data_IF_989156578944
#
_entry.id   IF_989156578944
#
_cell.length_a   1.000
_cell.length_b   1.000
_cell.length_c   1.000
_cell.angle_alpha   90.00
_cell.angle_beta   90.00
_cell.angle_gamma   90.00
#
_symmetry.space_group_name_H-M   'P 1'
#
loop_
_entity.id
_entity.type
_entity.pdbx_description
1 polymer ?
#
# COMPACT_ATOMS: atom_id res chain seq x y z
N UNK A 1 -24.99 -28.04 -9.73
CA UNK A 1 -24.80 -26.42 -10.01
C UNK A 1 -23.47 -25.94 -10.53
N UNK A 2 -23.26 -25.01 -10.91
CA UNK A 2 -21.92 -24.19 -11.32
C UNK A 2 -21.95 -23.35 -10.37
N UNK A 3 -21.02 -23.03 -9.01
CA UNK A 3 -20.68 -22.49 -8.12
C UNK A 3 -20.51 -20.86 -8.55
N UNK A 4 -20.96 -20.06 -8.03
CA UNK A 4 -20.91 -18.25 -8.31
C UNK A 4 -20.21 -17.99 -7.48
N UNK A 5 -19.15 -17.35 -7.42
CA UNK A 5 -18.84 -16.05 -6.19
C UNK A 5 -18.78 -14.76 -6.65
N UNK A 6 -18.88 -13.65 -5.49
CA UNK A 6 -18.90 -12.31 -5.62
C UNK A 6 -17.90 -12.15 -5.54
N UNK A 7 -16.70 -11.02 -6.02
CA UNK A 7 -15.90 -10.22 -5.37
C UNK A 7 -15.54 -9.05 -5.59
N UNK A 8 -15.40 -7.95 -4.80
CA UNK A 8 -15.47 -6.88 -4.37
C UNK A 8 -13.41 -6.54 -4.32
N UNK A 9 -13.11 -5.47 -5.62
CA UNK A 9 -11.64 -4.78 -5.29
C UNK A 9 -11.87 -3.04 -6.21
N UNK A 10 -10.78 -2.74 -5.72
CA UNK A 10 -10.56 -1.35 -6.51
C UNK A 10 -10.49 -1.21 -7.67
N UNK A 11 -10.66 0.28 -8.19
CA UNK A 11 -11.42 0.38 -9.89
C UNK A 11 -10.06 0.59 -10.59
N UNK A 12 -8.28 0.51 -9.99
CA UNK A 12 -7.79 0.77 -10.98
C UNK A 12 -6.97 -0.20 -11.32
N UNK A 13 -6.70 -0.58 -12.57
CA UNK A 13 -6.02 -1.59 -13.85
C UNK A 13 -5.36 -2.73 -12.90
N UNK A 14 -4.24 -2.05 -11.69
CA UNK A 14 -3.60 -2.69 -10.85
C UNK A 14 -4.49 -3.60 -9.88
N UNK A 15 -5.66 -3.29 -9.36
CA UNK A 15 -6.31 -3.82 -8.59
C UNK A 15 -7.39 -4.78 -9.41
N UNK A 16 -8.08 -4.73 -10.40
CA UNK A 16 -9.07 -4.73 -11.32
C UNK A 16 -8.73 -6.33 -12.46
N UNK A 17 -7.59 -5.44 -13.20
CA UNK A 17 -7.09 -7.18 -14.39
C UNK A 17 -6.67 -7.68 -13.93
N UNK A 18 -5.94 -8.07 -12.90
CA UNK A 18 -5.51 -9.64 -12.48
C UNK A 18 -6.62 -10.38 -11.92
N UNK A 19 -7.62 -9.69 -11.15
CA UNK A 19 -8.57 -10.34 -10.51
C UNK A 19 -9.84 -10.93 -11.85
N UNK A 20 -9.56 -10.50 -12.48
CA UNK A 20 -10.86 -10.88 -13.85
C UNK A 20 -9.62 -12.17 -14.59
N UNK A 21 -8.53 -11.72 -14.92
CA UNK A 21 -7.45 -12.00 -15.69
C UNK A 21 -7.89 -14.05 -14.53
N UNK A 22 -6.96 -13.96 -14.13
CA UNK A 22 -6.81 -15.00 -12.42
C UNK A 22 -8.42 -15.80 -12.40
N UNK A 23 -9.74 -15.15 -12.79
CA UNK A 23 -10.67 -15.56 -12.22
C UNK A 23 -11.47 -16.71 -13.71
N UNK A 24 -10.60 -15.80 -14.54
CA UNK A 24 -11.36 -16.84 -15.89
C UNK A 24 -10.35 -18.11 -15.76
N UNK A 25 -9.31 -17.97 -15.57
CA UNK A 25 -8.58 -19.08 -15.47
C UNK A 25 -8.83 -20.02 -14.52
N UNK A 26 -9.10 -19.51 -13.66
CA UNK A 26 -9.73 -20.42 -12.40
C UNK A 26 -11.40 -21.43 -12.83
N UNK A 27 -12.14 -20.73 -13.31
CA UNK A 27 -13.18 -20.66 -13.88
C UNK A 27 -12.99 -22.38 -14.98
N UNK A 28 -11.97 -21.90 -15.91
CA UNK A 28 -11.41 -22.94 -16.92
C UNK A 28 -10.83 -24.08 -16.02
N UNK A 29 -10.11 -23.95 -15.16
CA UNK A 29 -9.38 -25.43 -13.95
C UNK A 29 -10.76 -25.56 -13.54
N UNK A 30 -11.54 -25.03 -12.99
CA UNK A 30 -12.81 -25.68 -11.47
C UNK A 30 -14.13 -25.52 -11.64
N UNK A 31 -14.57 -24.90 -13.28
CA UNK A 31 -16.02 -24.51 -13.29
C UNK A 31 -16.31 -23.72 -12.64
N UNK A 32 -15.66 -23.17 -11.12
CA UNK A 32 -16.23 -21.75 -10.48
C UNK A 32 -15.83 -20.68 -11.04
N UNK A 33 -17.22 -20.12 -11.56
CA UNK A 33 -17.22 -18.23 -12.10
C UNK A 33 -17.20 -17.52 -10.78
N UNK A 34 -16.68 -16.28 -11.20
CA UNK A 34 -16.32 -15.30 -9.51
C UNK A 34 -16.35 -14.17 -10.72
N UNK A 35 -17.25 -13.16 -10.15
CA UNK A 35 -17.86 -12.02 -10.73
C UNK A 35 -16.83 -11.13 -9.95
N UNK A 36 -16.51 -9.65 -10.43
CA UNK A 36 -15.83 -8.74 -9.96
C UNK A 36 -16.29 -7.45 -10.27
N UNK A 37 -16.71 -6.79 -8.46
CA UNK A 37 -17.12 -5.64 -8.61
C UNK A 37 -15.92 -4.18 -8.58
N UNK A 38 -16.10 -3.04 -8.64
CA UNK A 38 -14.67 -2.39 -8.38
C UNK A 38 -15.49 -0.97 -7.91
N UNK A 39 -14.74 -0.77 -7.24
CA UNK A 39 -15.10 1.04 -6.05
C UNK A 39 -14.15 1.67 -6.14
N UNK A 40 -14.19 2.90 -6.38
CA UNK A 40 -12.61 3.69 -6.17
C UNK A 40 -12.04 4.04 -4.72
N UNK A 41 -10.94 4.33 -5.53
CA UNK A 41 -9.72 4.02 -4.46
C UNK A 41 -10.28 4.21 -3.41
N UNK A 42 -10.55 5.59 -2.63
CA UNK A 42 -11.40 6.58 -1.81
C UNK A 42 -12.24 5.61 -0.71
N UNK A 43 -13.55 4.75 -1.94
CA UNK A 43 -14.48 3.85 -1.11
C UNK A 43 -13.66 2.45 -0.45
N UNK A 44 -13.02 2.30 -1.74
CA UNK A 44 -12.22 0.74 -0.77
C UNK A 44 -11.34 1.00 -0.01
N UNK A 45 -10.41 2.22 0.75
CA UNK A 45 -9.79 2.30 1.63
C UNK A 45 -10.33 2.77 2.79
N UNK A 46 -11.91 3.58 2.74
CA UNK A 46 -13.01 3.68 3.76
C UNK A 46 -14.18 3.24 4.24
N UNK A 47 -14.39 2.34 3.11
CA UNK A 47 -15.94 1.72 3.56
C UNK A 47 -15.86 0.50 4.26
N UNK A 48 -16.69 0.09 5.22
CA UNK A 48 -17.06 -0.78 6.09
C UNK A 48 -16.59 -2.23 5.50
N UNK A 49 -16.14 -2.87 6.19
CA UNK A 49 -15.55 -4.30 5.81
C UNK A 49 -16.93 -5.36 5.96
N UNK A 50 -17.70 -4.99 7.43
CA UNK A 50 -18.66 -5.86 7.36
C UNK A 50 -19.92 -5.84 6.24
N UNK A 51 -20.16 -4.13 5.87
CA UNK A 51 -20.87 -4.14 4.92
C UNK A 51 -20.56 -4.91 3.67
N UNK A 52 -19.46 -4.92 3.17
CA UNK A 52 -18.67 -5.78 1.76
C UNK A 52 -18.82 -7.77 2.39
N UNK A 53 -18.44 -7.82 3.24
CA UNK A 53 -18.57 -9.04 3.91
C UNK A 53 -20.51 -9.49 3.53
N UNK A 54 -21.39 -8.74 3.82
CA UNK A 54 -22.20 -9.14 3.34
C UNK A 54 -22.63 -9.13 2.07
N UNK A 55 -22.52 -8.32 0.99
CA UNK A 55 -22.73 -8.47 -0.27
C UNK A 55 -21.86 -9.32 -0.98
N UNK A 56 -20.55 -9.63 -0.66
CA UNK A 56 -19.48 -10.22 -1.46
C UNK A 56 -18.76 -11.45 -0.97
N UNK A 57 -18.42 -12.51 -1.35
CA UNK A 57 -17.74 -13.82 -0.88
C UNK A 57 -16.29 -13.60 -0.52
N UNK A 58 -15.68 -12.77 -1.78
CA UNK A 58 -13.83 -12.60 -1.81
C UNK A 58 -14.40 -11.17 -1.65
N UNK A 59 -12.97 -10.56 -0.47
CA UNK A 59 -13.04 -8.85 -0.48
C UNK A 59 -11.52 -8.92 -0.88
N UNK A 60 -10.95 -8.29 -1.78
CA UNK A 60 -9.90 -7.15 -1.33
C UNK A 60 -10.02 -6.30 -0.37
N UNK A 61 -8.98 -6.51 0.72
CA UNK A 61 -8.96 -5.58 2.07
C UNK A 61 -6.99 -4.85 2.01
N UNK A 62 -7.43 -3.56 2.69
CA UNK A 62 -5.92 -3.26 3.09
C UNK A 62 -5.82 -3.83 4.63
N UNK A 63 -4.53 -4.16 4.80
CA UNK A 63 -3.89 -5.06 6.03
C UNK A 63 -4.30 -4.23 7.76
N UNK A 64 -4.49 -2.84 7.56
CA UNK A 64 -4.95 -1.99 8.90
C UNK A 64 -6.62 -2.41 9.29
N UNK A 65 -7.41 -2.93 8.45
CA UNK A 65 -8.63 -3.40 8.79
C UNK A 65 -8.55 -4.86 9.59
N UNK A 66 -7.58 -5.45 10.06
CA UNK A 66 -7.87 -6.77 10.54
C UNK A 66 -8.04 -6.61 11.75
N UNK A 67 -7.89 -5.80 12.54
CA UNK A 67 -8.25 -5.86 13.93
C UNK A 67 -10.19 -5.58 13.99
N UNK A 68 -10.43 -4.03 13.32
CA UNK A 68 -12.23 -4.35 13.06
C UNK A 68 -12.28 -5.54 12.59
N UNK A 69 -12.69 -5.83 11.67
CA UNK A 69 -12.61 -7.01 11.43
C UNK A 69 -12.88 -8.45 12.17
N UNK A 70 -11.87 -8.91 13.12
CA UNK A 70 -11.42 -9.27 14.63
C UNK A 70 -13.21 -9.76 14.61
N UNK A 71 -12.94 -8.13 15.12
CA UNK A 71 -14.52 -7.69 16.35
C UNK A 71 -15.77 -7.91 15.80
N UNK A 72 -15.99 -7.60 14.53
CA UNK A 72 -16.85 -8.18 13.80
C UNK A 72 -17.22 -9.25 13.70
N UNK A 73 -16.44 -10.37 13.30
CA UNK A 73 -16.77 -11.70 12.81
C UNK A 73 -17.28 -11.58 11.55
N UNK A 74 -16.83 -10.70 10.36
CA UNK A 74 -17.29 -10.44 9.10
C UNK A 74 -16.98 -11.76 8.19
N UNK A 75 -15.02 -12.03 8.32
CA UNK A 75 -14.13 -12.40 7.61
C UNK A 75 -13.84 -13.96 8.37
N UNK A 76 -13.64 -15.03 7.59
CA UNK A 76 -13.17 -16.24 7.81
C UNK A 76 -11.60 -16.38 8.15
N UNK A 77 -11.48 -17.07 9.00
CA UNK A 77 -9.58 -17.15 8.98
C UNK A 77 -9.35 -18.23 7.90
N UNK A 78 -8.39 -17.76 7.33
CA UNK A 78 -7.66 -18.35 6.26
C UNK A 78 -6.69 -19.66 6.20
N UNK A 79 -6.57 -19.88 7.69
CA UNK A 79 -5.74 -21.07 8.20
C UNK A 79 -6.32 -22.43 7.84
N UNK A 80 -5.90 -23.81 7.29
CA UNK A 80 -6.63 -25.11 6.90
C UNK A 80 -5.77 -26.02 6.73
N UNK A 81 -5.58 -27.07 8.13
CA UNK A 81 -4.72 -27.99 8.13
C UNK A 81 -4.41 -29.05 7.19
N UNK A 82 -5.61 -29.34 6.12
CA UNK A 82 -5.73 -29.63 4.87
C UNK A 82 -5.06 -29.17 3.66
N UNK A 83 -4.61 -28.34 3.64
CA UNK A 83 -3.77 -26.96 2.83
C UNK A 83 -2.22 -26.22 3.88
N UNK A 84 -1.70 -26.98 4.58
CA UNK A 84 -0.84 -26.22 5.46
C UNK A 84 0.05 -26.18 4.86
N UNK A 85 0.96 -26.90 3.46
CA UNK A 85 2.16 -26.73 2.70
C UNK A 85 2.02 -26.00 1.55
N UNK A 86 0.61 -25.69 0.87
CA UNK A 86 0.26 -24.36 0.23
C UNK A 86 0.33 -23.14 1.08
N UNK A 87 0.13 -22.96 2.26
CA UNK A 87 -0.25 -21.72 3.36
C UNK A 87 1.37 -21.25 3.44
N UNK A 88 1.95 -22.51 4.18
CA UNK A 88 3.37 -22.65 4.35
C UNK A 88 4.42 -21.71 3.03
N UNK A 89 4.14 -22.63 2.06
CA UNK A 89 4.50 -21.91 0.97
C UNK A 89 4.16 -20.13 0.20
N UNK A 90 3.00 -19.99 0.23
CA UNK A 90 2.50 -18.49 0.79
C UNK A 90 3.57 -17.76 1.51
N UNK A 91 3.07 -17.97 2.94
CA UNK A 91 4.04 -17.15 3.59
C UNK A 91 5.58 -17.07 3.74
N UNK A 92 6.32 -18.34 3.21
CA UNK A 92 7.57 -17.87 2.83
C UNK A 92 8.24 -16.98 1.66
N UNK A 93 6.84 -17.27 0.56
CA UNK A 93 7.53 -16.76 -0.44
C UNK A 93 6.42 -14.97 -0.72
N UNK A 94 6.28 -14.47 0.73
CA UNK A 94 6.49 -13.15 0.83
C UNK A 94 7.45 -12.53 0.41
N UNK A 95 6.76 -11.17 0.09
CA UNK A 95 7.94 -9.98 -0.06
C UNK A 95 7.38 -9.15 0.61
N UNK A 96 8.71 -8.89 1.64
CA UNK A 96 8.58 -7.95 2.76
C UNK A 96 7.62 -8.64 3.83
N UNK A 97 6.84 -7.96 4.40
CA UNK A 97 5.80 -8.37 5.66
C UNK A 97 4.46 -8.16 4.80
N UNK A 98 4.40 -8.24 4.05
CA UNK A 98 2.78 -8.29 3.39
C UNK A 98 2.08 -9.99 3.96
N UNK A 99 2.41 -11.17 4.09
CA UNK A 99 1.92 -11.95 4.85
C UNK A 99 1.75 -11.58 6.31
N UNK A 100 2.78 -11.29 7.28
CA UNK A 100 2.08 -11.41 8.61
C UNK A 100 1.53 -10.20 8.26
N UNK A 101 1.45 -8.80 8.20
CA UNK A 101 0.59 -7.93 8.37
C UNK A 101 -0.95 -7.72 8.70
N UNK A 102 -1.66 -9.16 7.85
CA UNK A 102 -2.79 -9.55 7.80
C UNK A 102 -2.68 -11.06 8.91
N UNK A 103 -1.63 -11.21 9.42
CA UNK A 103 -2.07 -11.99 11.20
C UNK A 103 -2.28 -11.04 11.92
N UNK A 104 -3.28 -11.72 12.78
CA UNK A 104 -4.24 -10.66 13.67
C UNK A 104 -4.56 -11.50 14.86
N UNK A 105 -4.02 -11.62 16.17
CA UNK A 105 -4.41 -12.93 17.16
C UNK A 105 -4.29 -13.92 16.62
N UNK A 106 -3.11 -14.24 16.13
CA UNK A 106 -2.51 -15.30 15.92
C UNK A 106 -3.52 -16.37 14.76
N UNK A 107 -4.23 -15.94 13.98
CA UNK A 107 -5.22 -15.72 12.77
C UNK A 107 -4.74 -15.35 11.74
N UNK A 108 -4.60 -15.61 10.94
CA UNK A 108 -4.43 -15.35 8.80
C UNK A 108 -6.17 -15.18 8.29
N UNK A 109 -6.06 -13.85 8.33
CA UNK A 109 -7.54 -13.19 8.09
C UNK A 109 -7.69 -13.21 5.89
N UNK A 110 -6.44 -12.83 5.87
CA UNK A 110 -6.14 -12.35 3.99
C UNK A 110 -5.27 -13.15 3.37
N UNK A 111 -4.56 -13.66 2.53
CA UNK A 111 -3.36 -13.69 1.81
C UNK A 111 -3.23 -12.60 0.81
N UNK A 112 -1.62 -11.76 1.07
CA UNK A 112 -1.06 -11.18 0.37
C UNK A 112 -1.65 -11.33 -1.18
N UNK A 113 -2.32 -10.62 -2.19
CA UNK A 113 -2.04 -10.72 -3.56
C UNK A 113 -1.20 -9.69 -3.86
N UNK A 114 -1.17 -8.46 -3.60
CA UNK A 114 -0.96 -7.18 -4.00
C UNK A 114 0.46 -6.39 -2.77
N UNK A 115 1.53 -6.13 -3.18
CA UNK A 115 2.36 -5.20 -2.33
C UNK A 115 2.63 -4.30 -2.97
N UNK A 116 2.62 -3.27 -1.57
CA UNK A 116 3.71 -1.44 -2.40
C UNK A 116 4.01 -0.96 -0.84
N UNK A 117 4.93 -0.22 -1.19
CA UNK A 117 5.26 0.88 -0.32
C UNK A 117 5.13 2.23 -0.63
N UNK A 118 5.67 2.98 0.29
CA UNK A 118 5.87 4.29 -0.31
C UNK A 118 7.21 3.97 -1.11
N UNK A 119 7.32 4.75 -1.93
CA UNK A 119 8.69 4.76 -2.90
C UNK A 119 9.30 5.70 -3.54
N UNK A 120 10.31 6.28 -4.19
CA UNK A 120 10.76 7.14 -4.99
C UNK A 120 9.78 6.57 -6.43
N UNK A 121 9.36 7.84 -7.42
CA UNK A 121 9.08 7.95 -8.72
C UNK A 121 9.58 9.22 -9.20
N UNK A 122 10.05 8.35 -10.42
CA UNK A 122 10.96 9.72 -11.21
C UNK A 122 10.32 9.47 -12.78
N UNK A 123 11.26 10.97 -13.80
CA UNK A 123 10.76 11.02 -14.95
C UNK A 123 12.20 10.06 -15.89
N UNK A 124 12.59 9.14 -16.14
CA UNK A 124 14.07 8.62 -16.64
C UNK A 124 14.18 8.87 -17.63
N UNK A 125 12.99 9.41 -18.44
CA UNK A 125 13.71 10.31 -19.26
C UNK A 125 13.91 11.53 -19.61
N UNK A 126 13.99 12.29 -18.20
CA UNK A 126 14.45 13.84 -18.01
C UNK A 126 15.42 13.79 -16.66
N UNK A 127 15.68 12.89 -16.05
CA UNK A 127 16.86 12.68 -14.86
C UNK A 127 17.27 11.14 -15.06
N UNK A 128 19.02 11.67 -15.26
CA UNK A 128 20.15 10.13 -14.97
C UNK A 128 19.96 9.88 -14.43
N UNK A 129 18.88 8.70 -13.35
CA UNK A 129 18.42 8.01 -12.13
C UNK A 129 17.96 9.03 -11.41
N UNK A 130 17.52 7.74 -10.57
CA UNK A 130 16.65 8.38 -8.97
C UNK A 130 17.62 9.55 -7.75
N UNK A 131 17.08 10.29 -7.04
CA UNK A 131 17.53 10.83 -6.39
C UNK A 131 18.12 10.05 -5.43
N UNK A 132 19.44 10.05 -5.01
CA UNK A 132 20.27 9.60 -4.17
C UNK A 132 19.40 9.76 -2.43
N UNK A 133 19.70 11.21 -2.01
CA UNK A 133 19.32 11.44 -0.72
C UNK A 133 18.10 12.89 -0.86
N UNK A 134 17.95 13.04 0.33
CA UNK A 134 16.40 14.14 0.19
C UNK A 134 17.35 15.43 0.21
N UNK A 135 18.74 15.93 -0.11
CA UNK A 135 19.28 16.95 0.06
C UNK A 135 18.74 17.60 -1.61
N UNK A 136 19.28 16.14 -2.68
CA UNK A 136 19.15 16.49 -3.71
C UNK A 136 17.66 16.54 -4.19
N UNK A 137 16.72 15.71 -3.44
CA UNK A 137 15.18 16.00 -3.95
C UNK A 137 14.73 17.61 -3.41
N UNK A 138 15.15 18.27 -2.42
CA UNK A 138 15.18 19.54 -2.13
C UNK A 138 15.22 20.22 -3.08
N UNK A 139 16.44 19.94 -3.89
CA UNK A 139 17.18 21.12 -4.82
C UNK A 139 16.04 21.24 -6.28
N UNK A 140 15.76 19.82 -6.19
CA UNK A 140 15.03 19.47 -7.32
C UNK A 140 13.61 20.40 -6.87
N UNK A 141 13.01 20.57 -6.23
CA UNK A 141 11.64 21.27 -5.61
C UNK A 141 12.13 22.31 -5.53
N UNK A 142 12.76 23.25 -4.95
CA UNK A 142 13.21 24.49 -5.42
C UNK A 142 12.95 25.09 -7.05
N UNK A 143 13.68 24.03 -7.41
CA UNK A 143 13.18 24.46 -9.20
C UNK A 143 11.68 24.27 -9.50
N UNK A 144 10.72 23.57 -9.16
CA UNK A 144 9.21 23.62 -9.23
C UNK A 144 9.29 21.87 -9.92
N UNK A 145 10.24 21.27 -9.88
CA UNK A 145 10.36 19.78 -10.32
C UNK A 145 9.92 18.60 -9.12
N UNK A 146 9.05 18.77 -8.58
CA UNK A 146 9.13 17.66 -7.50
C UNK A 146 7.15 18.01 -7.27
N UNK A 147 6.87 16.69 -6.46
CA UNK A 147 5.65 16.97 -6.38
C UNK A 147 5.28 15.68 -5.49
N UNK A 148 4.42 15.99 -4.56
CA UNK A 148 4.20 14.45 -3.72
C UNK A 148 2.73 14.55 -3.12
N UNK A 149 2.31 13.64 -2.96
CA UNK A 149 0.76 13.28 -2.72
C UNK A 149 0.79 13.63 -1.03
N UNK A 150 -0.66 14.03 -0.71
CA UNK A 150 -0.31 15.05 0.92
C UNK A 150 -1.99 14.90 1.45
N UNK A 151 -2.87 14.71 -0.01
CA UNK A 151 -4.22 14.18 0.31
C UNK A 151 -4.50 13.44 1.57
N UNK A 152 -5.37 13.40 2.84
CA UNK A 152 -5.27 12.35 3.45
C UNK A 152 -5.75 10.90 2.53
N UNK A 153 -5.15 9.98 3.34
CA UNK A 153 -4.47 9.85 4.30
C UNK A 153 -2.94 9.77 4.11
N UNK A 154 -2.49 10.51 3.16
CA UNK A 154 -0.77 10.35 2.42
C UNK A 154 -0.14 10.87 3.49
N UNK A 155 -0.80 11.96 3.72
CA UNK A 155 0.08 12.92 5.05
C UNK A 155 1.10 12.55 6.07
N UNK A 156 -0.26 11.13 7.08
CA UNK A 156 0.13 10.84 7.72
C UNK A 156 0.98 9.18 7.01
N UNK A 157 1.23 8.75 6.28
CA UNK A 157 1.83 7.75 5.47
C UNK A 157 3.37 8.02 5.10
N UNK A 158 3.31 9.96 4.94
CA UNK A 158 4.74 9.92 4.66
C UNK A 158 5.38 10.59 6.01
N UNK A 159 4.16 10.73 6.95
CA UNK A 159 4.77 10.80 8.32
C UNK A 159 5.62 9.58 8.80
N UNK A 160 4.77 8.54 9.00
CA UNK A 160 5.15 7.44 9.37
C UNK A 160 6.63 6.50 8.53
N UNK A 161 6.69 7.02 6.92
CA UNK A 161 7.49 6.60 6.26
C UNK A 161 8.96 7.55 6.85
N UNK A 162 8.64 8.79 7.10
CA UNK A 162 10.05 9.60 7.43
C UNK A 162 10.23 9.03 8.94
N UNK A 163 9.41 8.67 9.89
CA UNK A 163 9.61 8.24 11.00
C UNK A 163 10.28 6.63 10.79
N UNK A 164 10.07 6.15 10.39
CA UNK A 164 10.65 4.67 10.13
C UNK A 164 12.25 4.93 9.85
N UNK A 165 12.42 5.71 8.33
CA UNK A 165 13.61 5.94 7.73
C UNK A 165 14.56 6.57 8.86
N UNK A 166 13.77 7.69 9.41
CA UNK A 166 14.98 8.40 10.52
C UNK A 166 15.29 7.52 11.62
N UNK A 167 14.79 6.35 11.68
CA UNK A 167 15.32 5.30 12.56
C UNK A 167 14.30 5.45 14.03
N UNK A 168 13.61 5.89 14.00
CA UNK A 168 12.23 6.04 15.31
C UNK A 168 10.76 5.77 14.81
N UNK A 169 10.81 4.48 14.88
CA UNK A 169 8.99 4.26 14.14
C UNK A 169 8.49 4.69 14.32
N UNK A 170 6.95 5.14 14.72
CA UNK A 170 5.89 5.14 15.03
C UNK A 170 5.56 3.54 15.81
N UNK A 171 4.93 4.05 17.00
CA UNK A 171 4.61 2.81 18.15
C UNK A 171 2.88 2.25 17.27
N UNK A 172 3.32 0.97 17.12
CA UNK A 172 1.90 0.13 17.38
C UNK A 172 1.13 -0.17 18.20
N UNK A 173 1.61 -0.03 18.97
CA UNK A 173 0.86 -0.33 21.01
C UNK A 173 1.30 0.81 21.59
N UNK A 174 0.22 1.64 22.80
CA UNK A 174 0.82 1.92 23.78
C UNK A 174 0.06 3.51 23.52
N UNK A 175 0.32 4.58 24.53
CA UNK A 175 -0.66 5.38 24.83
C UNK A 175 0.32 6.45 23.57
N UNK A 176 1.33 6.59 23.14
CA UNK A 176 2.05 7.63 22.60
C UNK A 176 2.19 7.03 21.18
N UNK A 177 1.69 7.46 20.13
CA UNK A 177 2.22 6.71 18.48
C UNK A 177 3.70 7.15 18.07
N UNK A 178 3.97 8.23 18.83
CA UNK A 178 5.71 8.76 18.85
C UNK A 178 6.35 9.45 19.67
N UNK A 179 7.52 9.63 20.63
CA UNK A 179 7.85 9.84 21.46
C UNK A 179 8.04 11.52 20.91
N UNK A 180 8.11 12.62 21.58
CA UNK A 180 8.02 14.07 20.95
C UNK A 180 8.83 14.60 20.53
N UNK A 181 10.14 14.10 20.56
CA UNK A 181 11.55 14.74 19.95
C UNK A 181 11.40 13.88 18.48
N UNK A 182 11.19 12.79 18.57
CA UNK A 182 11.29 12.01 17.18
C UNK A 182 9.86 12.36 16.17
N UNK A 183 8.93 12.66 16.87
CA UNK A 183 7.74 13.28 15.92
C UNK A 183 8.13 14.74 15.18
N UNK A 184 8.37 15.76 16.33
CA UNK A 184 9.15 17.11 16.07
C UNK A 184 10.16 16.95 15.03
N UNK A 185 11.47 15.86 14.92
CA UNK A 185 12.25 15.81 13.83
C UNK A 185 11.83 15.33 12.36
N UNK A 186 10.63 14.20 12.50
CA UNK A 186 10.03 14.24 11.45
C UNK A 186 9.28 15.23 10.87
N UNK A 187 8.15 16.20 11.86
CA UNK A 187 8.00 17.38 11.02
C UNK A 187 9.12 18.62 10.59
N UNK A 188 9.79 18.65 11.20
CA UNK A 188 10.96 19.40 10.68
C UNK A 188 11.02 19.08 9.40
N UNK A 189 11.53 17.86 9.19
CA UNK A 189 11.79 17.32 7.41
C UNK A 189 10.14 17.86 6.70
N UNK A 190 8.97 17.28 7.68
CA UNK A 190 8.05 17.61 6.21
C UNK A 190 7.96 19.03 5.99
N UNK A 191 8.05 19.54 7.03
CA UNK A 191 7.85 21.48 6.79
C UNK A 191 9.13 21.94 5.58
N UNK A 192 9.99 20.87 5.95
CA UNK A 192 11.78 21.90 4.68
C UNK A 192 10.85 21.03 3.44
N UNK A 193 10.26 20.14 3.02
CA UNK A 193 9.87 19.25 1.72
C UNK A 193 8.42 20.19 1.02
N UNK A 194 7.11 20.51 2.26
CA UNK A 194 6.67 20.94 2.09
C UNK A 194 6.48 23.16 1.87
N UNK A 195 7.38 23.32 2.01
CA UNK A 195 7.48 24.79 2.34
C UNK A 195 7.92 24.59 0.55
N UNK A 196 8.79 23.90 -0.04
CA UNK A 196 9.12 24.03 -1.47
C UNK A 196 8.40 23.19 -2.72
N UNK A 197 7.10 22.52 -2.05
CA UNK A 197 5.58 22.00 -3.07
C UNK A 197 5.14 22.83 -3.44
N UNK A 198 4.48 22.47 -4.45
CA UNK A 198 3.41 23.19 -5.22
C UNK A 198 2.45 22.96 -4.04
N UNK A 199 1.17 23.78 -3.82
CA UNK A 199 -0.10 23.85 -2.74
C UNK A 199 -0.81 22.75 -3.47
N UNK A 200 -0.77 22.07 -4.63
CA UNK A 200 -2.00 21.08 -5.40
C UNK A 200 -1.60 19.87 -4.19
N UNK A 201 -0.32 19.64 -3.53
CA UNK A 201 0.54 18.11 -3.67
C UNK A 201 -0.71 17.81 -1.73
N UNK A 202 -1.49 18.87 -1.40
CA UNK A 202 -2.58 18.11 -0.49
C UNK A 202 -4.02 18.35 -0.80
N UNK A 203 -3.97 18.14 -2.21
CA UNK A 203 -5.16 17.92 -2.94
C UNK A 203 -5.36 16.46 -3.64
N UNK A 204 -4.00 16.07 -3.65
CA UNK A 204 -3.58 14.51 -4.90
C UNK A 204 -3.35 13.62 -4.11
N UNK A 205 -4.05 12.34 -4.05
CA UNK A 205 -3.48 11.04 -3.87
C UNK A 205 -1.86 10.60 -4.83
N UNK A 206 -1.27 8.94 -4.71
CA UNK A 206 -0.42 8.71 -5.67
C UNK A 206 -1.09 8.41 -6.78
N UNK A 207 -2.28 8.00 -7.12
CA UNK A 207 -2.53 8.17 -8.36
C UNK A 207 -2.52 9.61 -9.33
N UNK A 208 -2.94 10.41 -8.78
CA UNK A 208 -2.78 11.60 -9.03
C UNK A 208 -1.87 12.66 -9.36
N UNK A 209 -0.90 12.51 -8.63
CA UNK A 209 0.50 12.66 -8.72
C UNK A 209 1.18 11.97 -9.90
N UNK A 210 0.98 10.70 -9.98
CA UNK A 210 1.63 9.71 -11.05
C UNK A 210 1.04 9.86 -12.52
N UNK A 211 -0.24 10.44 -12.18
CA UNK A 211 -1.05 10.75 -13.87
C UNK A 211 -0.29 12.10 -14.04
N UNK A 212 -0.25 13.13 -13.03
CA UNK A 212 0.23 13.97 -13.62
C UNK A 212 1.89 14.33 -14.01
N UNK A 213 2.66 13.54 -13.52
CA UNK A 213 4.35 13.73 -13.90
C UNK A 213 4.63 12.91 -15.17
N UNK A 214 3.59 11.86 -15.58
CA UNK A 214 3.49 10.85 -17.03
C UNK A 214 2.99 12.18 -18.26
N UNK A 215 2.27 13.15 -17.78
CA UNK A 215 2.39 13.74 -18.87
C UNK A 215 3.50 14.45 -19.73
N UNK A 216 3.22 14.49 -21.24
CA UNK A 216 4.49 15.38 -21.96
C UNK A 216 4.82 16.59 -21.27
N UNK A 217 3.93 17.42 -20.92
CA UNK A 217 4.19 18.71 -20.67
C UNK A 217 3.98 18.98 -18.98
N UNK A 218 4.50 18.17 -18.41
CA UNK A 218 4.24 18.35 -16.75
C UNK A 218 5.96 18.75 -16.09
N UNK A 219 5.75 20.12 -15.46
CA UNK A 219 6.83 20.75 -15.05
C UNK A 219 7.18 19.43 -13.88
N UNK A 220 6.71 18.41 -13.26
CA UNK A 220 7.40 17.41 -11.98
C UNK A 220 8.57 16.18 -12.92
N UNK A 221 9.71 16.36 -12.42
CA UNK A 221 10.50 15.12 -12.69
C UNK A 221 10.82 13.69 -11.91
N UNK A 222 9.78 14.50 -10.49
CA UNK A 222 10.18 12.85 -9.06
C UNK A 222 9.40 13.72 -8.01
N UNK A 223 8.92 12.23 -7.16
CA UNK A 223 8.02 12.52 -6.11
C UNK A 223 8.77 11.44 -5.69
N UNK A 224 9.36 12.15 -4.39
CA UNK A 224 10.28 11.19 -2.99
C UNK A 224 8.89 10.12 -2.20
N UNK A 225 8.27 10.17 -1.60
CA UNK A 225 7.54 9.34 -0.89
C UNK A 225 6.21 9.57 -1.85
N UNK A 226 6.19 8.38 -2.58
CA UNK A 226 4.49 8.20 -2.82
C UNK A 226 4.27 6.16 -3.13
N UNK A 227 3.38 6.32 -2.82
CA UNK A 227 2.84 4.55 -3.20
C UNK A 227 3.34 4.01 -4.84
N UNK A 228 4.14 3.04 -5.08
CA UNK A 228 4.64 2.63 -6.32
C UNK A 228 3.56 2.01 -7.09
N UNK A 229 2.79 2.12 -8.13
CA UNK A 229 1.93 1.32 -9.15
C UNK A 229 2.77 1.27 -10.29
N UNK A 230 3.11 -0.31 -10.72
CA UNK A 230 4.32 -0.63 -11.95
C UNK A 230 3.57 -0.32 -12.81
N UNK A 231 2.21 0.15 -13.15
CA UNK A 231 1.05 0.31 -14.29
C UNK A 231 2.20 1.13 -14.84
N UNK A 232 2.51 2.31 -14.25
CA UNK A 232 3.08 3.43 -14.86
C UNK A 232 4.29 3.45 -15.57
N UNK A 233 5.01 2.45 -14.76
CA UNK A 233 6.27 1.74 -15.99
C UNK A 233 6.44 0.98 -16.86
N UNK A 234 5.28 0.73 -17.38
CA UNK A 234 4.70 -0.48 -18.75
C UNK A 234 4.36 0.75 -19.90
N UNK A 235 5.13 0.32 -20.84
CA UNK A 235 4.89 0.89 -22.21
C UNK A 235 3.77 1.36 -22.47
N UNK A 236 3.24 2.34 -22.77
CA UNK A 236 1.46 2.98 -23.38
C UNK A 236 0.97 2.85 -22.31
N UNK A 237 1.08 2.35 -21.28
CA UNK A 237 -0.12 2.81 -20.10
C UNK A 237 -0.35 4.26 -20.12
N UNK A 238 0.60 5.32 -19.78
CA UNK A 238 0.54 6.40 -20.25
C UNK A 238 1.33 6.93 -21.05
N UNK A 239 1.61 8.06 -21.64
CA UNK A 239 2.39 9.46 -22.36
C UNK A 239 3.72 8.83 -22.15
N UNK A 240 4.42 9.28 -21.01
CA UNK A 240 5.89 9.19 -20.32
C UNK A 240 5.74 8.13 -19.20
N UNK A 241 6.55 7.36 -19.43
CA UNK A 241 6.76 6.13 -18.16
C UNK A 241 7.83 6.90 -17.17
N UNK A 242 7.16 6.24 -15.93
CA UNK A 242 8.04 6.49 -14.52
C UNK A 242 8.60 5.49 -14.05
N UNK A 243 9.28 5.76 -13.98
CA UNK A 243 10.15 4.53 -12.97
C UNK A 243 10.48 4.97 -11.44
N UNK A 244 10.56 3.63 -10.73
CA UNK A 244 11.08 3.74 -9.34
C UNK A 244 11.55 3.29 -8.84
N UNK A 245 12.46 3.72 -7.55
CA UNK A 245 13.53 3.30 -6.74
C UNK A 245 12.97 3.46 -5.67
N UNK A 246 14.08 2.76 -4.61
CA UNK A 246 14.11 2.83 -2.95
C UNK A 246 14.14 4.52 -3.05
N UNK A 247 13.39 4.47 -1.65
CA UNK A 247 13.38 5.97 -1.17
C UNK A 247 14.82 6.49 -1.12
N UNK A 248 14.75 7.99 -1.00
CA UNK A 248 15.93 8.68 -0.59
C UNK A 248 16.89 8.33 0.21
N UNK A 249 18.46 8.26 0.54
CA UNK A 249 18.67 8.35 1.82
C UNK A 249 18.68 9.80 2.79
N UNK A 250 18.26 9.13 3.76
CA UNK A 250 18.17 10.54 4.97
C UNK A 250 19.37 10.31 5.53
N UNK A 251 20.53 11.40 5.64
CA UNK A 251 21.31 11.65 7.01
C UNK A 251 22.35 10.16 6.78
N UNK A 252 22.59 9.69 5.25
CA UNK A 252 23.45 8.80 5.36
C UNK A 252 23.14 7.47 5.78
N UNK A 253 22.17 7.43 5.86
CA UNK A 253 21.43 5.76 6.50
C UNK A 253 21.09 5.24 5.51
N UNK A 254 20.81 3.77 5.23
CA UNK A 254 20.46 3.31 4.17
C UNK A 254 18.92 2.94 3.83
N UNK A 255 18.00 2.63 2.74
CA UNK A 255 16.81 2.97 3.06
C UNK A 255 16.22 1.57 4.04
N UNK A 256 15.73 2.25 4.89
CA UNK A 256 14.85 1.52 5.65
C UNK A 256 13.52 1.33 5.04
N UNK A 257 12.74 0.49 5.07
CA UNK A 257 11.13 0.45 4.98
C UNK A 257 10.49 1.94 4.71
N UNK A 258 9.71 2.05 4.43
CA UNK A 258 8.46 3.34 4.57
C UNK A 258 6.79 2.54 4.69
N UNK A 259 5.76 2.67 4.93
CA UNK A 259 4.36 2.56 5.39
C UNK A 259 4.07 1.76 4.42
N UNK A 260 4.02 0.29 5.12
CA UNK A 260 3.68 -0.60 4.44
C UNK A 260 1.85 -0.23 3.87
N UNK A 261 1.85 -0.72 2.35
CA UNK A 261 0.64 -1.10 1.80
C UNK A 261 0.71 -2.17 0.54
N UNK A 262 0.03 -1.94 0.13
CA UNK A 262 -0.34 -3.24 -0.62
C UNK A 262 -2.32 -4.11 -0.46
N UNK A 263 -2.41 -4.95 -1.26
CA UNK A 263 -3.91 -5.49 -0.83
C UNK A 263 -3.71 -7.18 -0.35
N UNK A 264 -4.66 -7.82 0.50
CA UNK A 264 -4.74 -9.37 0.54
C UNK A 264 -5.88 -9.45 0.03
N UNK A 265 -6.34 -10.79 -0.80
CA UNK A 265 -7.46 -11.39 -0.38
C UNK A 265 -8.11 -12.28 0.69
N UNK A 266 -9.00 -11.75 1.00
CA UNK A 266 -9.94 -12.09 2.02
C UNK A 266 -11.24 -13.00 1.82
N UNK A 267 -12.26 -13.81 2.73
CA UNK A 267 -13.36 -14.72 2.23
C UNK A 267 -14.10 -13.96 3.54
N UNK A 268 -15.21 -14.12 2.96
CA UNK A 268 -16.50 -13.06 3.62
C UNK A 268 -16.65 -14.99 4.45
N UNK A 269 -16.96 -14.06 5.83
CA UNK A 269 -17.73 -15.12 6.97
C UNK A 269 -19.27 -15.76 6.50
N UNK A 270 -19.81 -15.05 5.55
CA UNK A 270 -21.26 -15.13 4.85
C UNK A 270 -21.69 -16.23 3.63
N UNK A 271 -20.29 -16.04 3.11
CA UNK A 271 -20.03 -17.26 2.13
C UNK A 271 -21.15 -18.24 2.06
N UNK A 272 -21.79 -18.97 1.40
CA UNK A 272 -22.46 -20.24 1.30
C UNK A 272 -21.30 -21.04 0.11
N UNK A 273 -20.18 -20.64 -0.02
CA UNK A 273 -19.27 -21.42 -0.77
C UNK A 273 -17.56 -21.61 -0.31
N UNK A 274 -17.71 -21.56 0.88
CA UNK A 274 -16.31 -21.38 2.31
C UNK A 274 -15.04 -22.28 1.46
N UNK A 275 -15.14 -23.05 0.41
CA UNK A 275 -14.16 -23.94 0.27
C UNK A 275 -13.89 -23.63 -1.20
N UNK A 276 -14.21 -23.22 -2.10
CA UNK A 276 -14.32 -22.97 -3.28
C UNK A 276 -13.36 -21.14 -3.01
N UNK A 277 -14.40 -20.35 -2.25
CA UNK A 277 -13.70 -19.26 -1.95
C UNK A 277 -12.27 -19.48 -1.49
N UNK A 278 -11.95 -19.98 -0.37
CA UNK A 278 -10.37 -20.26 0.41
C UNK A 278 -9.93 -20.61 -0.67
N UNK A 279 -10.28 -21.32 -1.78
CA UNK A 279 -9.36 -22.07 -2.65
C UNK A 279 -9.11 -21.73 -3.96
N UNK A 280 -9.58 -20.64 -3.97
CA UNK A 280 -9.34 -19.04 -4.93
C UNK A 280 -8.19 -18.18 -4.38
N UNK A 281 -8.25 -18.23 -2.80
CA UNK A 281 -7.84 -16.94 -2.50
C UNK A 281 -6.47 -18.03 -2.18
N UNK A 282 -6.12 -19.02 -1.63
CA UNK A 282 -5.19 -19.74 -1.73
C UNK A 282 -4.15 -20.01 -3.48
N UNK A 283 -4.75 -20.19 -4.04
CA UNK A 283 -4.31 -20.30 -5.49
C UNK A 283 -3.89 -18.89 -6.11
N UNK A 284 -4.46 -17.80 -6.27
CA UNK A 284 -3.91 -15.94 -6.48
C UNK A 284 -3.01 -15.46 -5.80
N UNK A 285 -2.87 -16.30 -4.70
CA UNK A 285 -1.59 -15.96 -3.60
C UNK A 285 -0.52 -16.48 -3.95
N UNK A 286 -0.34 -17.07 -5.13
CA UNK A 286 0.69 -18.59 -4.90
C UNK A 286 1.43 -18.05 -5.57
N UNK A 287 3.27 -18.25 -5.73
CA UNK A 287 4.01 -18.10 -6.58
C UNK A 287 3.79 -18.18 -7.87
N UNK A 288 3.44 -19.37 -8.55
CA UNK A 288 3.36 -19.08 -9.97
C UNK A 288 2.10 -18.53 -10.23
N UNK A 289 1.26 -18.34 -9.70
CA UNK A 289 0.07 -17.61 -10.08
C UNK A 289 0.88 -15.91 -10.65
N UNK A 290 1.10 -15.79 -9.12
CA UNK A 290 1.53 -14.32 -9.17
C UNK A 290 2.73 -14.31 -9.80
N UNK A 291 4.36 -14.54 -10.26
CA UNK A 291 4.63 -14.43 -11.05
C UNK A 291 4.71 -14.52 -12.42
N UNK A 292 3.33 -14.84 -13.04
CA UNK A 292 2.93 -15.18 -14.42
C UNK A 292 1.42 -14.04 -14.51
N UNK A 293 0.51 -14.84 -14.81
CA UNK A 293 -1.16 -14.31 -15.01
C UNK A 293 -0.84 -12.77 -14.26
N UNK A 294 -1.29 -13.04 -13.08
CA UNK A 294 -1.41 -11.79 -12.27
C UNK A 294 -0.65 -10.77 -12.37
N UNK A 295 0.77 -11.02 -12.55
CA UNK A 295 1.73 -9.62 -12.82
C UNK A 295 1.32 -9.87 -14.63
N UNK A 296 1.03 -10.20 -15.49
CA UNK A 296 1.03 -10.15 -16.83
C UNK A 296 -0.28 -9.20 -17.08
N UNK A 297 -0.82 -9.43 -16.31
CA UNK A 297 -2.20 -9.02 -16.22
C UNK A 297 -2.31 -7.67 -15.29
N UNK A 298 -1.36 -6.55 -14.87
CA UNK A 298 -1.65 -5.63 -14.63
C UNK A 298 -1.32 -5.74 -13.05
N UNK A 299 -1.16 -6.60 -12.34
CA UNK A 299 -0.75 -6.82 -11.07
C UNK A 299 0.19 -6.31 -10.53
N UNK A 300 0.31 -6.04 -9.23
CA UNK A 300 2.05 -5.77 -8.53
C UNK A 300 1.96 -6.77 -7.71
N UNK A 301 2.80 -8.33 -7.34
CA UNK A 301 2.50 -9.42 -7.03
C UNK A 301 3.11 -9.12 -5.55
N UNK A 302 2.06 -9.60 -4.25
CA UNK A 302 2.70 -9.91 -3.49
C UNK A 302 3.58 -11.23 -2.62
N UNK A 303 4.04 -12.25 -3.82
CA UNK A 303 5.47 -12.88 -3.70
C UNK A 303 6.39 -12.47 -4.39
N UNK A 304 7.67 -12.79 -3.26
CA UNK A 304 8.64 -12.78 -3.86
C UNK A 304 9.63 -13.14 -4.97
N UNK A 305 8.98 -14.58 -5.78
CA UNK A 305 9.23 -14.91 -6.76
C UNK A 305 8.94 -13.89 -8.00
N UNK A 306 8.15 -13.00 -8.23
CA UNK A 306 7.65 -12.06 -9.27
C UNK A 306 9.05 -11.03 -9.28
N UNK A 307 9.28 -10.54 -7.74
CA UNK A 307 10.34 -9.68 -7.70
C UNK A 307 11.57 -10.09 -8.04
N UNK A 308 11.60 -11.40 -8.41
CA UNK A 308 13.30 -11.43 -8.89
C UNK A 308 13.23 -11.81 -10.10
N UNK A 309 12.15 -12.20 -10.97
CA UNK A 309 11.63 -12.52 -12.21
C UNK A 309 12.09 -11.76 -13.15
N UNK A 310 13.50 -11.30 -14.23
CA UNK A 310 13.62 -11.58 -15.63
C UNK A 310 12.41 -10.34 -16.21
N UNK A 311 11.54 -12.05 -16.87
CA UNK A 311 10.46 -11.41 -17.42
C UNK A 311 9.23 -10.79 -16.92
N UNK A 312 9.17 -10.48 -15.30
CA UNK A 312 8.06 -9.32 -14.54
C UNK A 312 8.99 -8.45 -14.73
N UNK A 313 9.90 -8.11 -14.42
CA UNK A 313 10.80 -6.75 -14.23
C UNK A 313 11.51 -5.97 -15.55
N UNK A 314 11.40 -7.35 -16.47
CA UNK A 314 11.62 -6.26 -18.24
C UNK A 314 11.11 -4.83 -18.39
N UNK A 315 9.50 -5.60 -18.78
CA UNK A 315 8.58 -4.39 -18.90
C UNK A 315 8.09 -3.44 -18.26
N UNK A 316 8.39 -3.47 -16.72
CA UNK A 316 8.71 -2.48 -15.68
C UNK A 316 9.70 -1.94 -15.39
N UNK A 317 10.62 -1.29 -16.18
CA UNK A 317 11.47 -0.83 -15.91
C UNK A 317 12.32 -0.76 -14.60
N UNK A 318 12.45 -2.35 -14.24
CA UNK A 318 12.80 -2.87 -13.22
C UNK A 318 12.37 -2.42 -11.92
N UNK A 319 11.13 -1.99 -11.84
CA UNK A 319 10.13 -1.48 -10.86
C UNK A 319 10.27 -2.60 -9.55
N UNK A 320 10.56 -4.05 -9.70
CA UNK A 320 10.59 -4.38 -8.59
C UNK A 320 11.41 -4.88 -7.74
N UNK A 321 12.63 -4.84 -8.38
CA UNK A 321 14.05 -4.96 -8.16
C UNK A 321 14.49 -3.77 -7.56
N UNK A 322 14.47 -2.32 -7.93
CA UNK A 322 14.47 -0.97 -7.75
C UNK A 322 13.60 -0.37 -6.29
N UNK A 323 12.65 -0.98 -5.68
CA UNK A 323 12.22 -0.65 -4.84
C UNK A 323 11.95 -2.03 -3.87
N UNK A 324 12.46 -2.53 -3.56
CA UNK A 324 12.58 -3.91 -3.09
C UNK A 324 13.46 -3.99 -1.64
N UNK A 325 14.42 -3.19 -1.13
CA UNK A 325 15.23 -3.33 0.10
C UNK A 325 13.92 -2.09 0.74
N UNK A 326 13.34 -1.32 0.24
CA UNK A 326 12.40 -0.27 0.91
C UNK A 326 11.05 -1.10 1.28
N UNK A 327 10.47 -2.20 0.11
CA UNK A 327 9.46 -2.78 1.03
C UNK A 327 10.03 -4.15 2.38
N UNK A 328 10.83 -4.86 1.83
CA UNK A 328 11.61 -5.53 2.61
C UNK A 328 11.49 -4.72 4.35
N UNK A 329 12.15 -3.42 4.46
CA UNK A 329 11.94 -2.86 5.58
C UNK A 329 10.72 -2.31 5.97
N UNK A 330 10.09 -2.30 5.07
CA UNK A 330 8.37 -1.58 5.48
C UNK A 330 7.65 -1.93 6.52
N UNK A 331 7.21 -0.53 7.39
CA UNK A 331 6.86 -0.56 8.69
C UNK A 331 5.22 -0.71 8.54
N UNK A 332 4.69 -2.18 9.23
CA UNK A 332 3.40 -2.26 9.38
C UNK A 332 2.64 -1.36 9.86
N UNK A 333 1.48 -0.66 9.47
CA UNK A 333 0.65 0.19 10.26
C UNK A 333 -0.35 -0.73 11.31
N UNK A 334 -0.37 0.31 12.82
CA UNK A 334 -1.31 -0.27 13.62
C UNK A 334 -2.83 -1.26 13.21
N UNK A 335 -2.88 -1.84 13.59
CA UNK A 335 -4.20 -3.29 13.26
C UNK A 335 -5.09 -3.25 14.22
N UNK A 336 -5.09 -2.44 15.56
CA UNK A 336 -6.52 -2.55 16.81
C UNK A 336 -7.69 -1.73 16.10
N UNK A 337 -8.56 -2.78 16.26
CA UNK A 337 -9.81 -1.75 15.73
C UNK A 337 -10.26 -0.25 15.69
N UNK A 338 -9.56 0.59 16.73
CA UNK A 338 -10.03 1.80 15.98
C UNK A 338 -8.48 2.71 15.41
N UNK A 339 -8.09 1.52 14.55
CA UNK A 339 -6.78 2.58 14.02
C UNK A 339 -7.18 3.28 12.42
N UNK A 340 -8.34 2.81 12.12
CA UNK A 340 -8.70 3.25 10.74
C UNK A 340 -9.66 4.53 11.17
N UNK A 341 -10.40 5.04 11.97
CA UNK A 341 -10.33 6.48 12.69
C UNK A 341 -9.35 7.19 12.88
N UNK A 342 -8.22 6.46 13.74
CA UNK A 342 -6.93 7.22 14.01
C UNK A 342 -6.33 7.72 12.14
N UNK A 343 -6.27 6.61 11.82
CA UNK A 343 -5.55 7.21 10.53
C UNK A 343 -6.27 8.32 9.54
N UNK A 344 -7.22 8.68 9.58
CA UNK A 344 -8.02 9.57 8.89
C UNK A 344 -7.95 10.85 9.56
N UNK A 345 -8.30 11.16 11.40
CA UNK A 345 -8.35 11.79 11.87
C UNK A 345 -6.44 13.10 12.14
N UNK A 346 -5.46 11.40 12.35
CA UNK A 346 -4.23 11.75 12.02
C UNK A 346 -3.77 12.46 11.04
N UNK A 347 -4.00 12.26 9.79
CA UNK A 347 -3.96 12.43 8.54
C UNK A 347 -4.41 14.00 8.03
N UNK A 348 -5.59 14.37 9.10
CA UNK A 348 -6.10 15.68 8.61
C UNK A 348 -5.22 16.61 9.98
N UNK A 349 -5.02 15.85 10.98
CA UNK A 349 -4.27 17.28 11.67
C UNK A 349 -2.79 17.05 10.97
N UNK A 350 -2.08 16.48 10.61
CA UNK A 350 -0.62 16.43 9.70
C UNK A 350 -1.17 17.92 8.79
N UNK A 351 -2.03 17.32 7.79
CA UNK A 351 -2.09 18.30 6.39
C UNK A 351 -2.79 19.84 7.14
N UNK A 352 -3.35 19.40 7.89
CA UNK A 352 -3.95 21.30 8.53
C UNK A 352 -2.84 22.04 9.09
N UNK A 353 -2.08 21.08 10.11
CA UNK A 353 -0.43 21.59 10.61
C UNK A 353 0.45 22.68 9.92
N UNK A 354 0.55 21.65 9.06
CA UNK A 354 1.46 22.17 7.88
C UNK A 354 1.21 23.43 7.22
N UNK A 355 -0.35 22.94 6.97
CA UNK A 355 -0.94 23.73 6.24
C UNK A 355 -0.83 25.54 7.05
N UNK A 356 -1.15 25.50 8.35
CA UNK A 356 -1.63 26.44 8.94
C UNK A 356 0.19 26.81 9.97
N UNK A 357 0.97 26.39 10.01
CA UNK A 357 2.29 26.17 10.55
C UNK A 357 1.99 26.50 11.91
N UNK A 358 1.30 25.45 12.59
CA UNK A 358 0.76 25.02 13.72
C UNK A 358 2.73 24.45 14.33
N UNK A 359 2.57 25.13 15.71
CA UNK A 359 3.74 24.21 16.48
C UNK A 359 3.87 22.73 16.59
N UNK A 360 5.06 21.91 15.60
CA UNK A 360 5.36 20.72 15.86
C UNK A 360 4.90 20.05 17.46
N UNK A 361 5.44 20.91 18.60
CA UNK A 361 4.80 20.06 19.79
C UNK A 361 3.56 19.89 20.03
N UNK A 362 2.46 20.90 19.26
CA UNK A 362 1.35 20.77 19.23
C UNK A 362 0.13 19.70 18.77
N UNK A 363 1.29 19.68 17.43
CA UNK A 363 1.16 18.33 16.70
C UNK A 363 0.50 17.03 17.23
N UNK A 364 2.12 17.24 17.59
CA UNK A 364 2.50 15.87 18.47
C UNK A 364 1.65 15.80 19.52
N UNK A 365 1.18 16.31 20.42
CA UNK A 365 0.78 15.78 21.27
C UNK A 365 -0.99 15.75 21.19
N UNK A 366 -1.27 15.99 19.84
CA UNK A 366 -2.73 15.93 19.41
C UNK A 366 -2.58 14.65 18.61
N UNK A 367 -1.57 13.93 18.00
CA UNK A 367 -1.49 13.03 17.50
C UNK A 367 -1.30 11.83 18.59
N UNK A 368 -0.43 12.16 19.87
CA UNK A 368 -0.45 10.82 20.77
C UNK A 368 -2.17 10.86 21.24
N UNK A 369 -2.42 11.84 21.57
CA UNK A 369 -3.85 11.72 22.64
C UNK A 369 -4.68 11.07 21.33
N UNK A 370 -4.75 11.59 20.31
CA UNK A 370 -5.82 10.89 19.30
C UNK A 370 -5.17 9.26 19.53
N UNK A 371 -4.72 8.43 19.25
CA UNK A 371 -3.68 7.07 19.19
C UNK A 371 -4.36 6.33 20.42
N UNK A 372 -3.95 7.02 21.78
CA UNK A 372 -4.03 6.64 22.82
C UNK A 372 -5.89 6.49 22.75
N UNK A 373 -6.87 7.45 22.74
CA UNK A 373 -7.78 7.28 22.21
C UNK A 373 -8.45 6.33 21.25
N UNK A 374 -7.71 6.34 20.44
CA UNK A 374 -8.27 4.34 19.51
C UNK A 374 -8.16 3.18 19.67
N UNK A 375 -7.56 3.05 21.23
CA UNK A 375 -7.64 1.97 21.57
C UNK A 375 -8.67 1.76 22.75
N UNK A 376 -9.42 2.65 23.23
CA UNK A 376 -11.07 2.89 23.86
C UNK A 376 -12.45 2.18 22.97
N UNK A 377 -11.99 2.12 22.22
CA UNK A 377 -13.21 1.66 20.91
C UNK A 377 -13.94 0.19 21.63
#
# INVERSE_FOLDING_TARGET
MMVKLKGMTWSHPRGYDPMLACSKLWQEKTGVEIIWEKRSLQDFETFPVEELAAAYDLIVIDHPHVGQITRENCLLPLEDAAHADEIAAIAAGTVGRSYPSYNWQGRQWAFPIDAATQVQAYRADRLNGPVKNLAEFVALAEKGKAILPMRPPHSLMTFISLSAHLGTPCNIEGPDFIAKADGEAVLDWMVRIVAVMDVRCYEMDPIAVLDLMSQPDSPYDVSPFVYGYVNYSFAGFRPARIAFADMPIIDGRAPHGSALGGTGIAVSARTQAPEEAKAFARWIAGGPVQSSIYADSNGQPGHADAWVSDAVNAPALDFYRNTRATLEGAYVRPRHDGYMAFQSEASEVISDGLRTATRHTVLIDKLNRRFAQSFEV
#
